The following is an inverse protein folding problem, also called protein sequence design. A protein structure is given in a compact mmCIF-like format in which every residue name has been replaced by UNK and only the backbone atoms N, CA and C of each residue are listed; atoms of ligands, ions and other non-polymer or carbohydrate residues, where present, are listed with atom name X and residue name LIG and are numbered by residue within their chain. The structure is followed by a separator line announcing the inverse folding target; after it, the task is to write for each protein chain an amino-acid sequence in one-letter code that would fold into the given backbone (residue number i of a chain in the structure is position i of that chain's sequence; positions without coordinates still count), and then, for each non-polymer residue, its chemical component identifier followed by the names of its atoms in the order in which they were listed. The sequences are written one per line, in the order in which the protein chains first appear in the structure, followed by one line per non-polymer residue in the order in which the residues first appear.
data_IF_364912662115
#
_entry.id   IF_364912662115
#
_cell.length_a   1.000
_cell.length_b   1.000
_cell.length_c   1.000
_cell.angle_alpha   90.00
_cell.angle_beta   90.00
_cell.angle_gamma   90.00
#
_symmetry.space_group_name_H-M   'P 1'
#
loop_
_entity.id
_entity.type
_entity.pdbx_description
1 polymer ?
#
# COMPACT_ATOMS: atom_id res chain seq x y z
N UNK A 1 3.76 2.18 4.14
CA UNK A 1 3.84 3.27 3.53
C UNK A 1 3.97 3.98 3.93
N UNK A 2 5.06 5.00 3.51
CA UNK A 2 5.86 6.18 4.03
C UNK A 2 5.79 7.32 2.79
N UNK A 3 5.07 8.48 3.57
CA UNK A 3 5.03 9.41 2.49
C UNK A 3 6.07 10.60 2.54
N UNK A 4 6.76 10.91 1.73
CA UNK A 4 7.83 11.83 2.17
C UNK A 4 7.36 12.86 0.96
N UNK A 5 7.42 14.33 1.45
CA UNK A 5 7.26 15.84 0.64
C UNK A 5 9.59 15.95 0.10
N UNK A 6 9.34 15.75 -1.14
CA UNK A 6 10.29 16.38 -1.55
C UNK A 6 11.16 18.09 -1.23
N UNK A 7 11.79 18.29 -0.32
CA UNK A 7 12.05 19.83 -0.16
C UNK A 7 13.12 20.34 -1.13
N UNK A 8 14.01 19.30 -1.81
CA UNK A 8 15.36 19.64 -2.43
C UNK A 8 15.64 17.77 -3.13
N UNK A 9 16.11 17.78 -4.03
CA UNK A 9 16.47 16.45 -5.00
C UNK A 9 17.20 15.49 -3.66
N UNK A 10 17.70 16.08 -2.69
CA UNK A 10 18.82 15.19 -1.75
C UNK A 10 18.06 15.38 -0.63
N UNK A 11 16.64 15.91 -0.12
CA UNK A 11 15.90 15.95 1.08
C UNK A 11 14.81 15.70 0.91
N UNK A 12 14.45 14.53 1.05
CA UNK A 12 13.32 13.70 1.58
C UNK A 12 12.68 13.58 2.84
N UNK A 13 11.57 14.20 3.40
CA UNK A 13 10.89 14.73 4.62
C UNK A 13 9.64 13.80 4.60
N UNK A 14 10.01 12.92 6.02
CA UNK A 14 8.90 12.13 5.98
C UNK A 14 7.37 12.70 6.50
N UNK A 15 6.13 12.80 5.87
CA UNK A 15 5.05 14.07 6.11
C UNK A 15 4.46 12.32 7.10
N UNK A 16 4.24 11.48 6.53
CA UNK A 16 2.87 10.24 7.04
C UNK A 16 3.76 8.94 6.95
N UNK A 17 3.70 8.21 7.88
CA UNK A 17 3.18 6.70 7.88
C UNK A 17 2.35 6.09 7.72
N UNK A 18 1.58 5.23 6.61
CA UNK A 18 0.63 4.45 6.72
C UNK A 18 0.57 3.26 6.69
N UNK A 19 -0.60 2.99 7.96
CA UNK A 19 -0.72 1.04 7.80
C UNK A 19 -0.98 0.84 6.19
N UNK A 20 -1.10 0.02 5.68
CA UNK A 20 -1.44 -0.77 4.89
C UNK A 20 -2.19 -1.76 4.49
N UNK A 21 -2.69 -2.92 4.03
CA UNK A 21 -3.03 -3.94 4.11
C UNK A 21 -1.78 -4.81 3.90
N UNK A 22 -1.95 -6.23 4.30
CA UNK A 22 -0.96 -6.99 3.86
C UNK A 22 -0.56 -7.15 1.87
N UNK A 23 0.35 -7.65 1.79
CA UNK A 23 -0.18 -7.45 0.02
C UNK A 23 -0.27 -6.39 -0.96
N UNK A 24 -0.35 -5.38 -0.16
CA UNK A 24 -0.51 -4.04 -0.78
C UNK A 24 0.29 -2.87 -0.88
N UNK A 25 1.39 -3.30 -2.15
CA UNK A 25 2.39 -3.31 -2.71
C UNK A 25 2.43 -2.47 -3.87
N UNK A 26 1.68 -2.81 -4.96
CA UNK A 26 1.67 -2.60 -6.32
C UNK A 26 0.63 -0.96 -5.83
N UNK A 27 1.28 0.18 -6.44
CA UNK A 27 0.65 1.56 -5.82
C UNK A 27 0.94 2.35 -7.67
N UNK A 28 -0.23 3.36 -7.55
CA UNK A 28 0.19 4.27 -8.46
C UNK A 28 -0.42 5.84 -7.40
N UNK A 29 0.42 6.81 -7.70
CA UNK A 29 0.15 8.49 -7.45
C UNK A 29 -0.61 9.15 -8.27
N UNK A 30 -1.44 9.85 -8.38
CA UNK A 30 -2.34 11.02 -8.74
C UNK A 30 -1.58 12.00 -8.00
N UNK A 31 -0.74 12.70 -9.37
CA UNK A 31 0.25 13.58 -8.52
C UNK A 31 -0.66 15.32 -8.40
N UNK A 32 -1.73 15.50 -9.51
CA UNK A 32 -2.73 16.22 -9.34
C UNK A 32 -3.68 16.48 -8.29
N UNK A 33 -4.40 14.87 -7.81
CA UNK A 33 -4.92 15.37 -6.00
C UNK A 33 -4.36 14.96 -5.10
N UNK A 34 -3.36 14.42 -4.97
CA UNK A 34 -2.46 13.58 -4.27
C UNK A 34 -3.13 12.31 -3.85
N UNK A 35 -3.52 11.43 -4.75
CA UNK A 35 -5.01 10.66 -4.19
C UNK A 35 -3.23 8.80 -4.43
N UNK A 36 -3.41 8.31 -3.43
CA UNK A 36 -3.06 7.46 -3.39
C UNK A 36 -3.36 5.87 -4.11
N UNK A 37 -3.50 5.06 -4.85
CA UNK A 37 -4.26 4.40 -5.32
C UNK A 37 -3.31 2.35 -4.47
N UNK A 38 -3.86 1.82 -4.39
CA UNK A 38 -3.28 0.50 -3.65
C UNK A 38 -4.16 -0.59 -4.35
N UNK A 39 -3.51 -1.65 -4.93
CA UNK A 39 -3.80 -2.81 -5.24
C UNK A 39 -3.69 -3.56 -3.89
N UNK A 40 -5.23 -4.21 -3.81
CA UNK A 40 -5.07 -5.32 -2.41
C UNK A 40 -5.83 -6.39 -2.61
N UNK A 41 -5.92 -7.56 -1.92
CA UNK A 41 -6.36 -9.05 -1.90
C UNK A 41 -6.33 -8.98 -0.76
N UNK A 42 -7.31 -9.97 -0.13
CA UNK A 42 -7.28 -10.86 1.25
C UNK A 42 -6.55 -12.09 1.07
N UNK A 43 -5.90 -12.60 1.71
CA UNK A 43 -5.40 -13.71 1.93
C UNK A 43 -6.20 -14.74 2.97
N UNK A 44 -6.17 -16.00 2.83
CA UNK A 44 -6.27 -16.93 3.86
C UNK A 44 -5.13 -17.34 5.19
N UNK A 45 -5.70 -17.55 6.03
CA UNK A 45 -4.70 -17.61 6.89
C UNK A 45 -3.77 -18.62 6.76
N UNK A 46 -2.51 -18.72 6.89
CA UNK A 46 -1.39 -19.38 6.83
C UNK A 46 -0.94 -20.46 7.61
N UNK A 47 -0.61 -21.87 7.69
CA UNK A 47 -0.22 -22.16 9.11
C UNK A 47 1.36 -21.70 9.72
N UNK A 48 1.51 -21.93 10.87
CA UNK A 48 2.44 -21.76 11.30
C UNK A 48 3.66 -22.12 10.71
N UNK A 49 4.89 -21.62 9.83
CA UNK A 49 5.95 -22.21 9.40
C UNK A 49 5.92 -22.31 8.23
N UNK A 50 4.56 -22.60 7.27
CA UNK A 50 4.45 -22.58 5.84
C UNK A 50 4.93 -21.66 5.41
N UNK A 51 6.16 -22.06 4.43
CA UNK A 51 6.47 -21.40 3.06
C UNK A 51 5.64 -20.94 2.02
N UNK A 52 6.22 -19.61 1.34
CA UNK A 52 5.28 -19.19 0.22
C UNK A 52 4.27 -18.03 0.87
N UNK A 53 3.94 -17.51 -0.61
CA UNK A 53 2.14 -16.53 -0.38
C UNK A 53 1.63 -17.13 -0.19
N UNK A 54 0.84 -16.55 0.50
CA UNK A 54 -1.05 -16.82 1.37
C UNK A 54 -1.55 -17.12 0.50
N UNK A 55 -2.55 -18.42 0.14
CA UNK A 55 -3.52 -18.23 -0.58
C UNK A 55 -4.40 -17.26 -0.90
N UNK A 56 -5.16 -16.43 -2.22
CA UNK A 56 -5.65 -14.98 -1.99
C UNK A 56 -7.41 -15.55 -2.08
N UNK A 57 -7.89 -15.15 -1.52
CA UNK A 57 -9.49 -14.69 -0.97
C UNK A 57 -10.21 -14.57 -2.47
N UNK A 58 -10.41 -15.62 -3.03
CA UNK A 58 -10.96 -15.32 -4.29
C UNK A 58 -12.62 -14.14 -4.03
N UNK A 59 -12.39 -13.33 -5.03
CA UNK A 59 -13.26 -12.13 -5.19
C UNK A 59 -13.32 -10.34 -4.21
N UNK A 60 -12.07 -10.67 -3.37
CA UNK A 60 -11.40 -9.85 -2.31
C UNK A 60 -10.56 -8.91 -3.03
N UNK A 61 -10.14 -9.32 -4.34
CA UNK A 61 -9.40 -7.73 -4.88
C UNK A 61 -10.37 -6.59 -4.59
N UNK A 62 -9.49 -5.57 -4.32
CA UNK A 62 -10.12 -3.99 -4.68
C UNK A 62 -8.42 -3.22 -4.69
N UNK A 63 -9.01 -2.11 -5.31
CA UNK A 63 -8.18 -1.13 -5.18
C UNK A 63 -8.56 0.41 -3.78
N UNK A 64 -7.98 0.33 -3.00
CA UNK A 64 -8.02 1.33 -1.97
C UNK A 64 -7.28 2.46 -2.33
N UNK A 65 -8.19 3.71 -2.10
CA UNK A 65 -7.28 4.72 -2.40
C UNK A 65 -7.40 5.66 -0.83
N UNK A 66 -5.98 6.14 -0.98
CA UNK A 66 -5.92 7.05 0.34
C UNK A 66 -5.64 8.65 -0.12
N UNK A 67 -6.02 9.59 0.68
CA UNK A 67 -6.18 11.02 0.15
C UNK A 67 -5.28 11.49 1.18
N UNK A 68 -4.08 12.69 1.10
CA UNK A 68 -3.85 13.45 2.15
C UNK A 68 -5.42 15.07 2.31
N UNK A 69 -5.35 14.62 3.48
CA UNK A 69 -6.69 15.79 3.86
C UNK A 69 -5.89 16.91 4.00
#
# INVERSE_FOLDING_TARGET
MTVAHEDSPSVLKVVQTLKTRPGARTMALDPSTHTIYLSATDYEPQPAGAKGRPKAVVGTFRVLTYQMK
#
